data_IF_911966703085
#
_entry.id   IF_911966703085
#
_cell.length_a   1.000
_cell.length_b   1.000
_cell.length_c   1.000
_cell.angle_alpha   90.00
_cell.angle_beta   90.00
_cell.angle_gamma   90.00
#
_symmetry.space_group_name_H-M   'P 1'
#
loop_
_entity.id
_entity.type
_entity.pdbx_description
1 polymer ?
#
# COMPACT_ATOMS: atom_id res chain seq x y z
N UNK A 1 -3.79 39.97 0.98
CA UNK A 1 -2.15 39.79 -0.08
C UNK A 1 -1.58 38.08 0.65
N UNK A 2 -2.78 37.08 -0.14
CA UNK A 2 -2.50 35.78 0.31
C UNK A 2 -2.16 34.76 -1.17
N UNK A 3 -1.15 35.64 -1.84
CA UNK A 3 -1.00 35.02 -3.16
C UNK A 3 0.43 34.24 -3.40
N UNK A 4 1.16 34.30 -2.18
CA UNK A 4 2.47 33.73 -1.94
C UNK A 4 2.60 32.49 -1.98
N UNK A 5 1.59 31.83 -1.78
CA UNK A 5 2.20 30.21 -2.14
C UNK A 5 1.08 29.42 -2.92
N UNK A 6 1.05 30.42 -3.91
CA UNK A 6 0.78 29.49 -5.48
C UNK A 6 2.83 29.25 -6.02
N UNK A 7 3.34 28.56 -5.51
CA UNK A 7 4.68 28.48 -6.15
C UNK A 7 3.72 28.52 -7.64
N UNK A 8 4.19 28.96 -8.73
CA UNK A 8 4.27 29.09 -10.02
C UNK A 8 5.08 28.25 -10.68
N UNK A 9 4.71 27.09 -10.72
CA UNK A 9 5.27 26.11 -11.67
C UNK A 9 4.69 26.56 -12.92
N UNK A 10 4.71 27.45 -13.73
CA UNK A 10 4.56 28.13 -14.58
C UNK A 10 5.71 27.70 -16.03
N UNK A 11 5.54 26.69 -16.41
CA UNK A 11 6.08 26.33 -18.03
C UNK A 11 6.72 24.67 -17.87
N UNK A 12 5.29 24.33 -18.37
CA UNK A 12 5.75 22.76 -19.12
C UNK A 12 7.29 22.58 -19.52
N UNK A 13 8.06 21.91 -18.88
CA UNK A 13 9.44 21.17 -19.40
C UNK A 13 8.97 20.99 -20.94
N UNK A 14 9.53 21.04 -21.65
CA UNK A 14 9.29 20.33 -22.83
C UNK A 14 9.68 18.59 -22.87
N UNK A 15 10.06 18.48 -21.79
CA UNK A 15 9.67 16.82 -22.20
C UNK A 15 8.40 16.45 -21.91
N UNK A 16 7.49 17.86 -20.80
CA UNK A 16 6.04 17.54 -20.21
C UNK A 16 5.45 17.14 -21.68
N UNK A 17 5.43 17.95 -22.76
CA UNK A 17 5.25 18.28 -24.02
C UNK A 17 5.06 17.08 -24.43
N UNK A 18 6.10 16.05 -24.55
CA UNK A 18 6.37 14.76 -25.17
C UNK A 18 5.56 13.74 -24.26
N UNK A 19 5.35 13.91 -22.68
CA UNK A 19 4.93 12.50 -22.26
C UNK A 19 3.26 12.69 -21.59
N UNK A 20 2.62 11.48 -22.01
CA UNK A 20 1.65 11.39 -21.83
C UNK A 20 1.49 11.42 -20.52
N UNK A 21 0.18 11.54 -19.56
CA UNK A 21 -0.07 11.28 -17.96
C UNK A 21 0.19 10.15 -17.85
N UNK A 22 -0.16 9.23 -18.76
CA UNK A 22 -0.08 7.80 -18.62
C UNK A 22 1.22 6.94 -18.61
N UNK A 23 1.82 7.65 -19.22
CA UNK A 23 3.30 7.48 -19.85
C UNK A 23 4.00 6.99 -18.57
N UNK A 24 4.00 8.56 -17.58
CA UNK A 24 4.57 8.71 -15.87
C UNK A 24 4.01 7.91 -15.21
N UNK A 25 2.75 7.02 -15.39
CA UNK A 25 2.17 6.38 -14.37
C UNK A 25 2.41 4.73 -14.78
N UNK A 26 2.90 4.52 -15.74
CA UNK A 26 3.35 3.06 -16.16
C UNK A 26 4.80 2.67 -15.92
N UNK A 27 5.40 3.96 -15.78
CA UNK A 27 7.15 4.35 -15.43
C UNK A 27 7.34 4.15 -14.35
N UNK A 28 6.55 4.45 -13.36
CA UNK A 28 6.30 5.19 -11.99
C UNK A 28 6.20 3.37 -11.45
N UNK A 29 5.33 2.33 -11.86
CA UNK A 29 5.10 0.75 -12.17
C UNK A 29 6.30 0.84 -12.73
N UNK A 30 6.43 0.25 -13.80
CA UNK A 30 7.53 -0.54 -14.90
C UNK A 30 8.99 -0.11 -14.13
N UNK A 31 9.37 0.92 -13.99
CA UNK A 31 10.84 0.98 -13.53
C UNK A 31 11.40 0.47 -12.75
N UNK A 32 10.51 0.53 -10.80
CA UNK A 32 10.87 -0.05 -10.09
C UNK A 32 10.66 -1.55 -9.86
N UNK A 33 9.89 -1.92 -10.88
CA UNK A 33 9.69 -3.57 -11.13
C UNK A 33 11.39 -3.96 -12.46
N UNK A 34 11.48 -3.29 -13.54
CA UNK A 34 12.76 -4.10 -13.97
C UNK A 34 13.93 -3.48 -13.12
N UNK A 35 14.36 -2.69 -12.18
CA UNK A 35 15.10 -2.57 -11.16
C UNK A 35 15.33 -3.83 -10.75
N UNK A 36 14.00 -4.28 -9.77
CA UNK A 36 14.22 -5.35 -9.16
C UNK A 36 14.30 -6.78 -9.98
N UNK A 37 14.03 -6.81 -11.26
CA UNK A 37 14.27 -8.12 -12.02
C UNK A 37 15.69 -8.13 -12.77
N UNK A 38 16.28 -6.89 -12.66
CA UNK A 38 18.00 -6.54 -12.89
C UNK A 38 18.51 -7.10 -11.92
N UNK A 39 18.31 -6.89 -10.70
CA UNK A 39 18.45 -7.38 -9.65
C UNK A 39 18.65 -8.59 -9.52
N UNK A 40 17.42 -9.31 -9.42
CA UNK A 40 17.12 -11.00 -9.63
C UNK A 40 18.28 -11.63 -10.73
N UNK A 41 18.59 -10.81 -11.86
CA UNK A 41 19.16 -11.33 -12.92
C UNK A 41 20.91 -11.61 -12.62
N UNK A 42 21.06 -10.24 -11.53
CA UNK A 42 22.67 -10.62 -11.15
C UNK A 42 22.89 -11.06 -9.76
N UNK A 43 21.61 -11.38 -9.31
CA UNK A 43 21.79 -12.31 -8.38
C UNK A 43 21.70 -13.81 -8.55
N UNK A 44 21.31 -14.46 -9.40
CA UNK A 44 21.08 -15.27 -9.36
C UNK A 44 19.50 -15.70 -8.91
N UNK A 45 18.56 -15.08 -8.80
CA UNK A 45 17.39 -15.44 -8.03
C UNK A 45 16.19 -16.08 -9.19
N UNK A 46 15.71 -16.59 -9.02
CA UNK A 46 14.79 -17.50 -9.59
C UNK A 46 13.80 -16.35 -10.38
N UNK A 47 13.46 -16.33 -11.50
CA UNK A 47 13.62 -17.42 -12.48
C UNK A 47 14.88 -17.54 -13.20
N UNK A 48 15.98 -16.55 -12.66
CA UNK A 48 16.78 -16.58 -13.48
C UNK A 48 18.19 -17.02 -12.88
N UNK A 49 18.11 -17.75 -11.76
CA UNK A 49 19.08 -18.96 -10.77
C UNK A 49 18.10 -19.80 -10.24
N UNK A 50 18.94 -20.15 -9.13
CA UNK A 50 18.38 -21.40 -8.15
C UNK A 50 18.65 -20.36 -7.28
N UNK A 51 18.83 -19.19 -6.55
CA UNK A 51 18.85 -18.46 -5.55
C UNK A 51 17.32 -17.96 -4.98
N UNK A 52 17.27 -17.64 -3.56
CA UNK A 52 16.27 -17.21 -3.20
C UNK A 52 15.87 -15.58 -2.92
N UNK A 53 15.44 -14.89 -3.14
CA UNK A 53 14.68 -13.92 -2.13
C UNK A 53 14.88 -13.52 -0.99
N UNK A 54 14.22 -14.34 -0.38
CA UNK A 54 13.85 -14.90 1.06
C UNK A 54 15.00 -14.57 1.82
N UNK A 55 14.60 -13.53 2.97
CA UNK A 55 15.39 -13.47 4.02
C UNK A 55 15.00 -12.96 5.24
N UNK A 56 15.42 -13.48 6.13
CA UNK A 56 15.54 -12.91 7.85
C UNK A 56 14.22 -14.42 7.97
N UNK A 57 12.97 -13.79 8.58
CA UNK A 57 12.09 -14.42 8.78
C UNK A 57 11.41 -15.05 7.66
N UNK A 58 11.57 -14.30 6.56
CA UNK A 58 10.68 -14.85 4.84
C UNK A 58 10.99 -16.38 5.11
N UNK A 59 11.61 -17.11 5.39
CA UNK A 59 12.15 -18.25 5.05
C UNK A 59 11.42 -19.16 6.10
N UNK A 60 12.34 -19.26 7.53
CA UNK A 60 11.78 -19.67 8.53
C UNK A 60 10.26 -19.70 9.01
N UNK A 61 9.55 -18.34 8.90
CA UNK A 61 8.30 -18.04 9.86
C UNK A 61 7.18 -17.73 8.44
N UNK A 62 7.49 -16.83 7.70
CA UNK A 62 6.18 -16.29 6.42
C UNK A 62 6.08 -17.67 5.48
N UNK A 63 7.19 -18.25 5.02
CA UNK A 63 7.02 -19.24 3.63
C UNK A 63 6.11 -20.49 4.27
N UNK A 64 6.73 -20.81 5.88
CA UNK A 64 5.50 -21.97 6.17
C UNK A 64 4.31 -21.65 6.55
N UNK A 65 3.85 -20.25 6.57
CA UNK A 65 2.37 -19.54 6.96
C UNK A 65 1.79 -19.99 6.06
N UNK A 66 2.48 -19.23 4.60
CA UNK A 66 2.04 -19.01 3.45
C UNK A 66 1.34 -20.61 3.05
N UNK A 67 2.54 -21.51 3.31
CA UNK A 67 2.28 -22.77 2.91
C UNK A 67 0.75 -23.54 3.59
N UNK A 68 0.57 -23.14 5.23
CA UNK A 68 -0.18 -23.44 5.59
C UNK A 68 -1.58 -23.18 5.36
N UNK A 69 -1.45 -21.65 4.90
CA UNK A 69 -2.75 -20.70 4.53
C UNK A 69 -3.32 -21.61 3.33
N UNK A 70 -2.40 -21.61 1.84
CA UNK A 70 -2.62 -22.48 0.63
C UNK A 70 -3.19 -23.81 1.12
N UNK A 71 -2.69 -24.84 2.07
CA UNK A 71 -3.34 -26.34 2.37
C UNK A 71 -4.80 -26.05 3.02
N UNK A 72 -4.54 -25.07 3.67
CA UNK A 72 -6.35 -24.65 4.50
C UNK A 72 -7.13 -24.53 3.49
N UNK A 73 -7.01 -23.22 2.35
CA UNK A 73 -7.91 -22.66 1.35
C UNK A 73 -8.05 -24.19 -0.03
N UNK A 74 -7.03 -24.98 0.22
CA UNK A 74 -7.63 -25.85 -0.85
C UNK A 74 -8.20 -26.95 -0.23
N UNK A 75 -8.12 -27.20 0.96
CA UNK A 75 -8.71 -28.60 1.73
C UNK A 75 -10.14 -27.93 2.73
N UNK A 76 -10.50 -26.68 2.56
CA UNK A 76 -11.71 -26.12 3.03
C UNK A 76 -11.21 -26.57 4.22
N UNK A 77 -10.15 -26.31 4.98
CA UNK A 77 -9.63 -26.38 6.68
C UNK A 77 -9.80 -24.86 7.37
N UNK A 78 -10.34 -25.40 8.19
CA UNK A 78 -10.34 -23.87 9.49
C UNK A 78 -9.76 -22.69 9.57
N UNK A 79 -9.94 -21.73 9.23
CA UNK A 79 -8.44 -20.51 9.35
C UNK A 79 -8.99 -19.83 10.84
N UNK A 80 -9.53 -20.69 12.14
CA UNK A 80 -9.39 -20.30 13.46
C UNK A 80 -8.19 -21.12 13.80
N UNK A 81 -7.86 -22.73 13.51
CA UNK A 81 -7.53 -23.21 14.35
C UNK A 81 -5.94 -23.39 13.64
N UNK A 82 -5.22 -23.78 13.61
CA UNK A 82 -4.14 -24.88 13.15
C UNK A 82 -3.17 -25.83 14.10
N UNK A 83 -3.11 -27.21 13.63
CA UNK A 83 -2.28 -28.11 14.68
C UNK A 83 -0.69 -28.10 14.03
N UNK A 84 -0.67 -27.41 12.62
CA UNK A 84 0.79 -28.11 12.09
C UNK A 84 1.93 -27.09 12.36
N UNK A 85 1.28 -25.58 12.76
CA UNK A 85 2.18 -24.52 13.63
C UNK A 85 2.81 -24.47 14.83
N UNK A 86 3.87 -24.61 15.04
CA UNK A 86 3.60 -24.11 16.40
C UNK A 86 3.51 -25.35 18.13
N UNK A 87 3.22 -26.60 17.28
CA UNK A 87 2.73 -27.65 18.11
C UNK A 87 0.83 -27.57 18.42
N UNK A 88 0.38 -26.42 17.64
CA UNK A 88 -0.84 -25.82 17.69
C UNK A 88 -1.33 -24.72 17.91
N UNK A 89 -1.56 -23.59 17.10
CA UNK A 89 -1.88 -22.12 17.03
C UNK A 89 -3.01 -21.42 16.63
N UNK A 90 -3.60 -20.23 17.63
CA UNK A 90 -4.61 -19.69 17.20
C UNK A 90 -4.08 -19.67 15.47
N UNK A 91 -5.18 -19.57 14.43
CA UNK A 91 -4.55 -19.72 13.11
C UNK A 91 -5.16 -18.50 12.99
N UNK A 92 -6.27 -18.28 13.21
CA UNK A 92 -7.22 -16.46 13.01
C UNK A 92 -6.29 -14.98 13.63
N UNK A 93 -4.84 -15.65 14.61
CA UNK A 93 -4.81 -14.79 14.67
C UNK A 93 -3.10 -14.15 14.10
N UNK A 94 -2.57 -15.80 13.68
CA UNK A 94 -1.45 -15.46 12.62
C UNK A 94 -2.18 -15.06 10.97
N UNK A 95 -3.58 -15.26 11.00
CA UNK A 95 -4.09 -14.69 9.46
C UNK A 95 -4.09 -13.39 9.64
N UNK A 96 -4.69 -12.58 10.74
CA UNK A 96 -4.94 -11.11 10.68
C UNK A 96 -3.43 -10.71 10.81
N UNK A 97 -2.45 -11.27 11.63
CA UNK A 97 -0.96 -10.62 11.38
C UNK A 97 -0.21 -10.58 9.99
N UNK A 98 -0.20 -11.85 9.75
CA UNK A 98 0.62 -12.15 8.45
C UNK A 98 -0.11 -12.55 6.64
N UNK A 99 -1.57 -12.69 7.18
CA UNK A 99 -1.98 -13.18 5.83
C UNK A 99 -3.05 -12.53 5.14
N UNK A 100 -3.80 -11.84 6.11
CA UNK A 100 -5.07 -11.16 6.10
C UNK A 100 -4.98 -10.47 4.40
N UNK A 101 -4.01 -10.06 4.14
CA UNK A 101 -3.95 -9.35 2.46
C UNK A 101 -4.56 -9.56 1.39
N UNK A 102 -5.59 -8.85 0.87
CA UNK A 102 -6.49 -9.53 -0.18
C UNK A 102 -5.64 -10.10 -1.16
N UNK A 103 -4.60 -9.63 -1.60
CA UNK A 103 -3.52 -9.65 -2.65
C UNK A 103 -2.97 -11.84 -2.23
N UNK A 104 -2.98 -11.93 -0.97
CA UNK A 104 -2.10 -13.44 -0.19
C UNK A 104 -3.27 -14.42 -0.88
N UNK A 105 -4.53 -14.41 -1.19
CA UNK A 105 -5.40 -14.91 -1.75
C UNK A 105 -5.09 -15.49 -3.16
N UNK A 106 -4.52 -14.43 -3.77
CA UNK A 106 -3.95 -15.49 -5.55
C UNK A 106 -3.13 -16.24 -5.17
N UNK A 107 -2.63 -16.60 -3.87
CA UNK A 107 -1.87 -18.37 -3.52
C UNK A 107 -2.14 -19.13 -4.16
N UNK A 108 -4.01 -19.20 -4.54
CA UNK A 108 -5.23 -20.40 -4.65
C UNK A 108 -3.96 -20.70 -5.97
N UNK A 109 -3.90 -19.95 -6.64
CA UNK A 109 -3.52 -19.68 -8.00
C UNK A 109 -1.84 -20.62 -8.54
N UNK A 110 -1.52 -20.63 -7.45
CA UNK A 110 0.09 -20.69 -7.31
C UNK A 110 0.31 -22.37 -7.02
N UNK A 111 1.47 -23.38 -7.82
CA UNK A 111 1.31 -24.25 -7.03
C UNK A 111 2.17 -24.62 -5.90
N UNK A 112 2.18 -25.75 -5.32
CA UNK A 112 2.56 -25.91 -3.70
C UNK A 112 3.90 -25.41 -3.66
N UNK A 113 4.78 -25.88 -5.12
CA UNK A 113 6.21 -25.74 -4.88
C UNK A 113 6.84 -24.71 -5.45
N UNK A 114 5.73 -23.53 -5.89
CA UNK A 114 6.22 -22.66 -6.01
C UNK A 114 5.93 -21.28 -5.15
N UNK A 115 5.25 -21.70 -3.49
CA UNK A 115 5.45 -20.54 -2.97
C UNK A 115 6.12 -19.75 -2.85
N UNK A 116 7.41 -20.12 -2.81
CA UNK A 116 8.87 -18.42 -2.56
C UNK A 116 8.99 -17.99 -3.35
N UNK A 117 8.35 -18.79 -4.70
CA UNK A 117 8.40 -17.41 -5.88
C UNK A 117 7.02 -16.37 -5.92
N UNK A 118 5.77 -17.05 -5.45
CA UNK A 118 4.69 -16.60 -5.15
C UNK A 118 5.17 -15.50 -4.25
N UNK A 119 5.91 -15.61 -3.36
CA UNK A 119 5.81 -14.77 -2.70
C UNK A 119 7.26 -13.30 -2.85
N UNK A 120 8.24 -14.12 -3.50
CA UNK A 120 8.98 -12.75 -4.26
C UNK A 120 8.27 -11.88 -5.45
N UNK A 121 7.76 -12.40 -6.41
CA UNK A 121 6.48 -11.96 -7.23
C UNK A 121 5.94 -10.87 -6.32
N UNK A 122 5.22 -11.23 -5.67
CA UNK A 122 3.74 -9.79 -4.34
C UNK A 122 4.96 -9.37 -3.98
N UNK A 123 6.27 -9.56 -3.46
CA UNK A 123 6.72 -8.58 -3.26
C UNK A 123 6.75 -6.96 -4.35
N UNK A 124 7.91 -7.61 -5.61
CA UNK A 124 7.97 -6.97 -6.50
C UNK A 124 6.78 -6.37 -7.37
N UNK A 125 5.38 -7.14 -6.90
CA UNK A 125 4.17 -6.45 -7.60
C UNK A 125 3.68 -5.61 -6.93
N UNK A 126 3.66 -5.32 -5.12
CA UNK A 126 3.51 -4.43 -4.15
C UNK A 126 4.53 -3.04 -4.94
N UNK A 127 6.07 -3.11 -4.49
CA UNK A 127 7.02 -2.08 -5.05
C UNK A 127 6.30 -1.72 -6.06
N UNK A 128 5.91 -2.22 -6.86
CA UNK A 128 5.50 -1.21 -8.40
C UNK A 128 3.93 -0.55 -8.28
N UNK A 129 3.32 -1.41 -7.51
CA UNK A 129 2.03 -1.03 -6.85
C UNK A 129 2.00 0.68 -6.10
N UNK A 130 3.13 0.73 -5.08
CA UNK A 130 3.52 1.65 -4.45
C UNK A 130 3.65 2.70 -5.40
N UNK A 131 4.91 2.64 -6.14
CA UNK A 131 5.20 3.78 -7.27
C UNK A 131 3.88 4.23 -8.03
N UNK A 132 3.18 3.45 -8.43
CA UNK A 132 2.25 3.69 -9.14
C UNK A 132 0.94 4.66 -8.42
N UNK A 133 0.51 4.05 -6.70
CA UNK A 133 -0.08 4.86 -5.75
C UNK A 133 0.03 6.11 -5.78
N UNK A 134 1.77 6.47 -5.76
CA UNK A 134 2.10 7.50 -5.13
C UNK A 134 2.19 8.82 -6.32
N UNK A 135 2.47 7.89 -7.59
CA UNK A 135 2.73 8.55 -8.72
C UNK A 135 1.09 9.35 -9.08
N UNK A 136 0.02 8.57 -8.96
CA UNK A 136 -1.14 8.56 -9.00
C UNK A 136 -1.81 9.79 -8.09
N UNK A 137 -1.35 9.54 -6.90
CA UNK A 137 -1.75 10.82 -5.68
C UNK A 137 -1.08 12.06 -6.16
N UNK A 138 0.26 12.17 -6.38
CA UNK A 138 1.10 13.23 -7.04
C UNK A 138 -0.02 14.14 -8.34
N UNK A 139 -0.31 13.57 -9.13
CA UNK A 139 -1.25 13.27 -10.60
C UNK A 139 -2.50 14.09 -10.02
N UNK A 140 -3.04 13.73 -8.93
CA UNK A 140 -4.37 14.37 -8.87
C UNK A 140 -4.16 16.31 -7.99
N UNK A 141 -2.62 16.38 -7.17
CA UNK A 141 -2.34 17.56 -7.63
C UNK A 141 -1.76 18.65 -8.19
N UNK A 142 -0.46 17.37 -9.40
CA UNK A 142 0.30 18.46 -10.20
C UNK A 142 -0.30 18.33 -11.79
N UNK A 143 -1.07 19.01 -12.43
CA UNK A 143 -1.66 19.10 -13.55
C UNK A 143 -0.18 19.11 -14.33
N UNK A 144 0.27 20.07 -14.21
CA UNK A 144 1.83 20.56 -15.39
C UNK A 144 2.98 19.86 -15.19
N UNK A 145 3.51 18.80 -14.48
CA UNK A 145 4.70 18.34 -14.17
C UNK A 145 4.63 16.84 -14.26
N UNK A 146 3.92 16.55 -15.16
CA UNK A 146 4.48 14.87 -15.99
C UNK A 146 5.61 14.05 -15.04
N UNK A 147 6.90 14.64 -15.93
CA UNK A 147 8.30 14.03 -15.43
C UNK A 147 8.35 13.77 -13.93
N UNK A 148 8.15 14.71 -13.35
CA UNK A 148 8.10 14.75 -11.90
C UNK A 148 7.13 13.84 -10.88
N UNK A 149 5.84 13.70 -11.46
CA UNK A 149 4.72 12.70 -11.11
C UNK A 149 5.55 11.41 -11.29
N UNK A 150 6.06 10.84 -12.64
CA UNK A 150 6.86 9.58 -12.51
C UNK A 150 7.79 9.69 -11.70
N UNK A 151 8.76 10.54 -12.06
CA UNK A 151 10.40 10.12 -10.95
C UNK A 151 10.12 10.21 -9.23
N UNK A 152 8.50 10.73 -9.05
CA UNK A 152 8.75 10.64 -7.15
C UNK A 152 8.19 9.57 -7.34
N UNK A 153 7.27 8.87 -7.66
CA UNK A 153 6.55 7.57 -7.67
C UNK A 153 7.61 6.43 -8.08
N UNK A 154 8.57 6.62 -9.07
CA UNK A 154 9.58 5.85 -8.42
C UNK A 154 10.63 5.91 -7.47
N UNK A 155 11.18 7.47 -6.79
CA UNK A 155 11.53 7.24 -5.75
C UNK A 155 10.69 6.63 -4.64
N UNK A 156 9.42 6.86 -4.15
CA UNK A 156 8.52 6.20 -3.22
C UNK A 156 8.74 4.96 -3.35
N UNK A 157 8.99 3.97 -4.60
CA UNK A 157 8.48 2.58 -4.93
C UNK A 157 10.11 2.03 -4.23
N UNK A 158 11.55 3.03 -4.43
CA UNK A 158 12.68 2.32 -4.42
C UNK A 158 13.26 3.48 -3.36
N UNK A 159 12.49 3.61 -2.54
CA UNK A 159 12.79 4.39 -0.84
C UNK A 159 13.52 3.64 -0.14
N UNK A 160 14.48 4.04 0.77
CA UNK A 160 15.47 3.46 2.22
C UNK A 160 14.65 2.54 2.62
N UNK A 161 13.27 2.91 3.33
CA UNK A 161 12.29 1.60 3.75
C UNK A 161 12.36 0.51 3.24
N UNK A 162 11.72 0.87 1.92
CA UNK A 162 11.43 -0.50 0.78
C UNK A 162 12.81 -1.71 0.78
N UNK A 163 14.16 -0.41 0.28
CA UNK A 163 15.44 -1.06 0.28
C UNK A 163 15.36 -2.19 1.65
N UNK A 164 15.05 -1.44 3.06
CA UNK A 164 15.76 -2.22 3.88
C UNK A 164 14.39 -3.25 4.41
N UNK A 165 13.22 -3.04 4.27
CA UNK A 165 12.12 -3.95 5.47
C UNK A 165 10.92 -4.73 3.95
N UNK A 166 11.46 -4.09 2.27
CA UNK A 166 10.23 -5.15 1.51
C UNK A 166 10.26 -6.65 2.36
N UNK A 167 11.19 -6.93 2.73
CA UNK A 167 11.22 -8.62 3.34
C UNK A 167 10.03 -8.93 4.14
N UNK A 168 9.22 -7.79 4.83
CA UNK A 168 7.75 -7.60 5.32
C UNK A 168 6.90 -7.38 4.33
N UNK A 169 6.44 -8.68 3.90
CA UNK A 169 5.62 -8.69 3.25
C UNK A 169 3.90 -7.95 3.42
N UNK A 170 3.66 -8.26 4.44
CA UNK A 170 2.12 -8.31 5.21
C UNK A 170 2.35 -6.31 5.63
N UNK A 171 3.56 -5.76 5.51
CA UNK A 171 3.53 -4.01 5.89
C UNK A 171 3.28 -3.62 4.75
N UNK A 172 3.76 -4.13 2.77
CA UNK A 172 4.20 -3.74 2.01
C UNK A 172 2.13 -2.91 1.31
N UNK A 173 1.53 -3.57 2.04
CA UNK A 173 -0.38 -3.23 1.62
C UNK A 173 -0.31 -2.02 2.18
N UNK A 174 0.16 -1.78 3.42
CA UNK A 174 -0.50 -0.15 4.08
C UNK A 174 0.46 0.85 3.19
N UNK A 175 1.90 0.50 3.41
CA UNK A 175 2.50 1.35 2.51
C UNK A 175 1.75 1.85 1.02
N UNK A 176 1.59 0.54 -0.04
CA UNK A 176 0.76 0.79 -1.33
C UNK A 176 -0.44 1.44 -1.20
N UNK A 177 -1.08 1.54 -0.32
CA UNK A 177 -2.60 2.42 0.12
C UNK A 177 -2.77 3.72 0.81
N UNK A 178 -1.15 3.88 1.47
CA UNK A 178 -1.01 5.30 2.01
C UNK A 178 -1.24 6.54 1.09
N UNK A 179 -0.82 6.25 -0.15
CA UNK A 179 -0.92 7.63 -0.94
C UNK A 179 -2.71 7.90 -1.02
N UNK A 180 -3.10 6.52 -1.21
CA UNK A 180 -4.76 6.58 -1.97
C UNK A 180 -5.68 6.80 -0.36
N UNK A 181 -4.78 6.59 0.73
CA UNK A 181 -5.85 6.74 2.17
C UNK A 181 -5.55 8.25 2.15
N UNK A 182 -4.17 9.03 2.22
CA UNK A 182 -4.42 10.51 2.46
C UNK A 182 -5.34 11.34 1.20
N UNK A 183 -4.80 11.44 0.02
CA UNK A 183 -5.81 11.58 -1.16
C UNK A 183 -7.21 11.54 -0.70
N UNK A 184 -7.58 10.43 -0.23
CA UNK A 184 -9.04 10.11 0.41
C UNK A 184 -9.57 11.01 1.39
N UNK A 185 -8.84 11.41 2.46
CA UNK A 185 -9.09 12.06 3.30
C UNK A 185 -8.99 14.05 2.90
N UNK A 186 -8.41 14.19 2.08
CA UNK A 186 -7.95 15.26 1.26
C UNK A 186 -9.14 16.03 0.78
N UNK A 187 -9.93 14.43 0.12
CA UNK A 187 -10.97 14.53 -0.62
C UNK A 187 -12.30 14.70 0.43
N UNK A 188 -12.06 14.21 1.41
CA UNK A 188 -13.66 14.35 2.18
C UNK A 188 -13.58 15.17 3.24
N UNK A 189 -11.94 16.34 3.51
CA UNK A 189 -12.27 17.45 3.84
C UNK A 189 -12.41 18.16 2.88
N UNK A 190 -12.19 18.12 1.74
CA UNK A 190 -12.10 19.93 0.38
C UNK A 190 -13.61 19.60 0.13
N UNK A 191 -14.32 18.02 -0.40
CA UNK A 191 -15.15 17.79 -1.19
C UNK A 191 -16.84 16.68 -0.79
N UNK A 192 -16.09 16.62 0.88
CA UNK A 192 -16.93 15.52 1.40
C UNK A 192 -17.42 14.92 1.13
N UNK A 193 -16.32 13.95 0.18
CA UNK A 193 -16.44 12.67 -0.44
C UNK A 193 -15.04 11.93 0.40
N UNK A 194 -15.91 10.97 0.98
CA UNK A 194 -15.13 9.64 2.10
C UNK A 194 -15.33 8.69 1.83
N UNK A 195 -15.76 8.15 0.82
CA UNK A 195 -15.69 6.74 0.37
C UNK A 195 -14.63 5.73 -0.42
N UNK A 196 -13.40 6.49 -1.04
CA UNK A 196 -12.09 6.07 -0.95
C UNK A 196 -11.05 6.32 0.05
N UNK A 197 -11.44 7.37 0.97
CA UNK A 197 -10.92 7.28 2.48
C UNK A 197 -11.11 5.50 3.14
N UNK A 198 -12.57 5.56 3.62
CA UNK A 198 -13.20 4.43 3.83
C UNK A 198 -12.88 3.27 3.34
N UNK A 199 -13.09 3.37 2.24
CA UNK A 199 -12.37 1.69 1.54
C UNK A 199 -10.92 1.64 1.57
N UNK A 200 -9.73 2.68 1.37
CA UNK A 200 -8.56 2.30 1.32
C UNK A 200 -7.77 2.10 2.96
N UNK A 201 -8.40 3.25 3.79
CA UNK A 201 -7.82 2.49 4.98
C UNK A 201 -8.59 1.35 5.80
N UNK A 202 -9.96 0.88 5.09
CA UNK A 202 -10.67 -0.52 5.66
C UNK A 202 -9.73 -1.56 5.07
N UNK A 203 -9.28 -1.19 4.01
CA UNK A 203 -8.14 -2.28 3.42
C UNK A 203 -6.79 -2.41 3.75
N UNK A 204 -6.66 -1.56 4.27
CA UNK A 204 -5.20 -1.14 5.37
C UNK A 204 -5.22 -2.00 6.51
N UNK A 205 -5.90 -2.14 7.15
CA UNK A 205 -6.36 -2.60 8.45
C UNK A 205 -6.51 -4.03 8.52
N UNK A 206 -7.30 -4.33 7.15
CA UNK A 206 -7.51 -5.35 6.63
C UNK A 206 -5.88 -6.16 6.54
N UNK A 207 -5.37 -5.69 6.05
CA UNK A 207 -3.92 -6.31 5.55
C UNK A 207 -3.25 -6.04 6.48
N UNK A 208 -2.83 -5.49 7.24
CA UNK A 208 -2.22 -4.83 8.74
C UNK A 208 -2.07 -4.02 9.75
N UNK A 209 -2.73 -4.42 10.76
CA UNK A 209 -3.47 -3.62 11.76
C UNK A 209 -2.17 -2.63 12.28
N UNK A 210 -1.18 -3.58 12.61
CA UNK A 210 -0.37 -3.00 12.80
C UNK A 210 0.38 -1.80 13.02
N UNK A 211 0.82 -1.66 11.74
CA UNK A 211 1.14 -0.65 10.28
C UNK A 211 -0.01 0.09 10.05
N UNK A 212 -1.43 0.29 10.07
CA UNK A 212 -2.54 0.75 10.33
C UNK A 212 -2.82 1.70 11.39
N UNK A 213 -2.00 1.35 12.42
CA UNK A 213 -2.51 1.47 13.42
C UNK A 213 -1.55 3.17 13.86
N UNK A 214 -0.23 3.00 12.72
CA UNK A 214 0.36 4.34 13.02
C UNK A 214 0.27 5.25 12.11
N UNK A 215 -0.55 4.62 10.78
CA UNK A 215 -1.06 5.52 10.11
C UNK A 215 -2.60 6.32 10.52
N UNK A 216 -3.63 5.47 11.02
CA UNK A 216 -4.36 6.13 11.87
C UNK A 216 -4.00 7.22 12.59
N UNK A 217 -2.92 7.19 13.40
CA UNK A 217 -2.12 8.25 14.20
C UNK A 217 -1.66 9.57 13.35
N UNK A 218 -1.38 9.25 11.94
CA UNK A 218 -0.66 10.13 11.35
C UNK A 218 -2.07 10.86 10.52
N UNK A 219 -3.22 10.00 10.44
CA UNK A 219 -4.43 10.59 9.78
C UNK A 219 -4.97 11.68 10.31
N UNK A 220 -4.68 11.20 11.91
CA UNK A 220 -5.31 12.19 13.22
C UNK A 220 -4.98 13.49 12.69
N UNK A 221 -3.38 13.53 13.01
CA UNK A 221 -2.54 14.74 12.90
C UNK A 221 -2.50 15.63 10.88
N UNK A 222 -3.05 14.82 10.69
CA UNK A 222 -3.03 15.21 9.32
C UNK A 222 -4.39 15.85 9.10
N UNK A 223 -5.32 15.35 9.11
CA UNK A 223 -6.41 15.71 9.40
C UNK A 223 -6.41 17.02 10.24
N UNK A 224 -5.98 17.24 11.50
CA UNK A 224 -5.98 18.77 11.74
C UNK A 224 -5.37 19.98 11.12
N UNK A 225 -4.23 19.77 10.17
CA UNK A 225 -3.49 20.09 9.91
C UNK A 225 -4.18 20.72 8.69
N UNK A 226 -5.27 19.74 7.84
CA UNK A 226 -6.08 20.20 6.83
C UNK A 226 -6.97 21.14 7.03
N UNK A 227 -7.70 21.17 8.01
CA UNK A 227 -8.34 22.05 9.28
C UNK A 227 -7.98 23.46 8.67
N UNK A 228 -6.37 23.55 9.89
CA UNK A 228 -5.92 24.54 9.30
C UNK A 228 -5.61 24.97 8.65
N UNK A 229 -5.13 24.69 7.43
CA UNK A 229 -4.63 24.94 6.57
C UNK A 229 -5.70 25.24 5.14
N UNK A 230 -7.05 24.85 5.38
CA UNK A 230 -8.26 24.95 4.76
C UNK A 230 -8.14 26.92 4.88
N UNK A 231 -9.23 27.32 3.48
CA UNK A 231 -9.40 28.81 3.74
C UNK A 231 -10.59 28.53 4.83
N UNK A 232 -10.47 29.78 5.70
CA UNK A 232 -12.01 29.83 6.94
C UNK A 232 -12.96 30.12 6.38
N UNK A 233 -13.89 28.86 6.98
CA UNK A 233 -15.46 28.60 6.16
C UNK A 233 -16.02 28.87 7.59
N UNK A 234 -17.27 28.65 6.91
CA UNK A 234 -18.49 28.28 8.32
C UNK A 234 -18.04 27.11 9.74
N UNK A 235 -18.20 27.59 10.87
CA UNK A 235 -18.16 26.83 11.57
C UNK A 235 -18.92 25.38 11.15
N UNK A 236 -19.65 25.06 10.73
CA UNK A 236 -20.62 24.02 10.38
C UNK A 236 -19.87 23.64 9.58
N UNK A 237 -19.55 23.96 8.34
CA UNK A 237 -18.25 22.89 7.48
C UNK A 237 -17.07 22.08 8.41
N UNK A 238 -16.83 22.85 9.38
CA UNK A 238 -15.76 22.38 10.04
C UNK A 238 -16.20 20.89 10.93
N UNK A 239 -17.22 20.84 11.74
CA UNK A 239 -18.42 20.08 12.57
C UNK A 239 -18.33 18.88 11.40
N UNK A 240 -19.06 19.61 10.25
CA UNK A 240 -19.43 18.59 8.80
C UNK A 240 -18.47 17.02 8.66
N UNK A 241 -17.29 18.07 8.74
CA UNK A 241 -15.86 17.50 8.11
C UNK A 241 -15.50 16.98 9.46
N UNK A 242 -15.60 17.00 10.82
CA UNK A 242 -15.40 15.85 11.78
C UNK A 242 -16.09 14.85 11.75
N UNK A 243 -17.53 15.44 12.05
CA UNK A 243 -18.42 14.14 12.20
C UNK A 243 -17.94 13.48 11.16
N UNK A 244 -17.72 13.64 9.53
CA UNK A 244 -17.53 12.28 8.47
C UNK A 244 -16.47 11.43 8.67
N UNK A 245 -15.59 12.62 8.92
CA UNK A 245 -13.79 12.04 9.59
C UNK A 245 -13.96 10.58 10.24
N UNK A 246 -14.59 11.11 11.95
CA UNK A 246 -15.38 10.21 12.95
C UNK A 246 -16.00 8.94 11.92
N UNK A 247 -17.48 9.05 11.46
CA UNK A 247 -18.05 8.23 10.63
C UNK A 247 -17.11 7.19 10.11
N UNK A 248 -16.22 7.98 8.71
CA UNK A 248 -15.63 7.01 8.04
C UNK A 248 -14.62 6.09 8.40
N UNK A 249 -13.88 6.41 9.32
CA UNK A 249 -13.01 5.56 10.25
C UNK A 249 -13.52 4.77 11.18
N UNK A 250 -14.56 4.65 11.96
CA UNK A 250 -15.70 3.68 12.08
C UNK A 250 -15.91 3.02 11.18
N UNK A 251 -16.66 3.32 10.29
CA UNK A 251 -16.82 2.27 9.19
C UNK A 251 -15.88 1.74 8.54
N UNK A 252 -14.20 1.75 8.49
CA UNK A 252 -13.27 1.79 7.88
C UNK A 252 -12.76 0.53 8.70
N UNK A 253 -12.52 0.77 9.95
CA UNK A 253 -12.26 -0.32 11.35
C UNK A 253 -13.56 -1.34 11.07
N UNK A 254 -14.93 -1.15 10.91
CA UNK A 254 -15.59 -2.02 10.35
C UNK A 254 -15.54 -3.16 9.55
N UNK A 255 -15.02 -2.44 8.28
CA UNK A 255 -14.76 -3.32 7.13
C UNK A 255 -13.48 -3.90 7.62
N UNK A 256 -12.72 -3.91 8.72
CA UNK A 256 -11.58 -4.98 8.70
C UNK A 256 -11.76 -5.68 9.83
N UNK A 257 -12.87 -5.63 10.84
CA UNK A 257 -13.85 -6.07 12.14
C UNK A 257 -13.18 -7.56 12.05
N UNK A 258 -13.24 -8.24 10.88
CA UNK A 258 -12.80 -9.88 10.85
C UNK A 258 -11.23 -10.17 11.31
N UNK A 259 -10.64 -9.24 11.47
CA UNK A 259 -9.14 -9.28 11.57
C UNK A 259 -8.99 -8.48 13.48
N UNK A 260 -9.66 -7.49 13.42
CA UNK A 260 -9.33 -6.56 14.82
C UNK A 260 -9.82 -7.50 15.87
#
# INVERSE_FOLDING_TARGET
>A
NNQALQLNWHKPCIADRLLHSADALIAAFAIPVIIMLIIFVQRGIFPFGEETFLRTDMYHQYAPFFSEFQYKLRTGGSLLYSWDVGMGVNFAALYAYYLASPLNWLILLCPKKFIIEFMTIMIVLKIGLSGLSFAWYLKQHSKNCILGVGFFGIFYALSGYMAAYSWNIMWLDCILLFPLIVYGLERLVREQKGMLYCVTLGLSILSNYYISIMTCLFLVLYFIALLILEEPGPVRKYAESCVRFGIYSLLSGGLAAGVL
#
